data_IF_083831497134
#
_entry.id   IF_083831497134
#
_cell.length_a   1.000
_cell.length_b   1.000
_cell.length_c   1.000
_cell.angle_alpha   90.00
_cell.angle_beta   90.00
_cell.angle_gamma   90.00
#
_symmetry.space_group_name_H-M   'P 1'
#
loop_
_entity.id
_entity.type
_entity.pdbx_description
1 polymer ?
#
# COMPACT_ATOMS: atom_id res chain seq x y z
N UNK A 1 -34.48 23.31 6.80
CA UNK A 1 -33.43 23.86 7.12
C UNK A 1 -32.85 22.39 7.38
N UNK A 2 -31.38 21.87 6.41
CA UNK A 2 -30.54 21.17 6.26
C UNK A 2 -29.26 21.31 6.54
N UNK A 3 -28.69 20.99 8.31
CA UNK A 3 -27.26 21.86 8.10
C UNK A 3 -26.17 20.95 8.14
N UNK A 4 -26.15 21.45 6.90
CA UNK A 4 -24.49 20.13 5.73
C UNK A 4 -23.25 20.92 6.72
N UNK A 5 -22.78 19.88 7.99
CA UNK A 5 -21.57 19.91 7.93
C UNK A 5 -20.90 19.63 6.87
N UNK A 6 -20.26 20.83 6.85
CA UNK A 6 -18.90 21.30 5.66
C UNK A 6 -17.63 20.44 6.19
N UNK A 7 -17.53 19.43 6.30
CA UNK A 7 -16.41 18.75 6.42
C UNK A 7 -14.78 19.82 6.20
N UNK A 8 -14.40 20.04 6.33
CA UNK A 8 -13.25 20.85 6.09
C UNK A 8 -12.31 19.81 5.48
N UNK A 9 -11.87 19.92 4.54
CA UNK A 9 -11.51 19.07 3.78
C UNK A 9 -9.89 19.46 3.75
N UNK A 10 -9.26 18.99 4.96
CA UNK A 10 -8.24 19.30 4.76
C UNK A 10 -7.25 18.80 3.65
N UNK A 11 -6.94 19.83 2.54
CA UNK A 11 -5.83 19.38 1.20
C UNK A 11 -4.79 18.81 1.92
N UNK A 12 -4.63 17.68 1.73
CA UNK A 12 -3.24 16.99 1.95
C UNK A 12 -2.13 17.99 1.25
N UNK A 13 -1.51 19.16 2.07
CA UNK A 13 -0.38 19.33 1.28
C UNK A 13 0.84 18.83 1.22
N UNK A 14 1.34 18.00 0.13
CA UNK A 14 2.55 17.56 0.02
C UNK A 14 2.02 15.91 -1.41
N UNK A 15 3.25 15.22 -1.54
CA UNK A 15 3.45 14.79 -2.65
C UNK A 15 3.37 13.10 -1.82
N UNK A 16 1.84 12.68 -1.46
CA UNK A 16 1.89 11.39 -1.34
C UNK A 16 2.46 10.07 -1.99
N UNK A 17 2.74 9.23 -1.40
CA UNK A 17 3.11 7.83 -1.90
C UNK A 17 2.38 6.45 -0.95
N UNK A 18 1.76 5.87 -1.56
CA UNK A 18 1.33 4.77 -0.65
C UNK A 18 1.95 3.10 -0.63
N UNK A 19 2.63 2.84 0.03
CA UNK A 19 3.21 1.00 0.76
C UNK A 19 2.27 0.45 1.13
N UNK A 20 2.58 -0.31 -0.05
CA UNK A 20 1.31 -2.05 0.33
C UNK A 20 2.51 -2.93 0.93
N UNK A 21 2.36 -3.40 1.96
CA UNK A 21 3.51 -3.93 2.84
C UNK A 21 3.11 -5.22 3.36
N UNK A 22 3.98 -6.51 3.34
CA UNK A 22 3.40 -8.06 3.40
C UNK A 22 1.76 -8.50 3.52
N UNK A 23 1.58 -8.27 1.97
CA UNK A 23 0.48 -9.23 1.83
C UNK A 23 0.16 -10.12 1.08
N UNK A 24 1.22 -10.99 1.15
CA UNK A 24 1.78 -12.67 1.24
C UNK A 24 0.87 -13.76 1.59
N UNK A 25 0.37 -14.32 0.99
CA UNK A 25 -0.61 -15.69 1.31
C UNK A 25 -0.02 -16.05 2.47
N UNK A 26 1.54 -16.20 3.19
CA UNK A 26 2.03 -16.88 4.36
C UNK A 26 1.07 -16.16 5.64
N UNK A 27 1.29 -14.28 5.41
CA UNK A 27 1.04 -13.59 6.68
C UNK A 27 -0.34 -13.48 6.68
N UNK A 28 -1.21 -13.85 5.96
CA UNK A 28 -2.22 -14.39 5.69
C UNK A 28 -3.24 -15.40 6.09
N UNK A 29 -2.32 -16.07 6.54
CA UNK A 29 -3.15 -17.54 7.19
C UNK A 29 -3.76 -17.70 8.71
N UNK A 30 -3.05 -16.51 9.14
CA UNK A 30 -4.12 -16.01 10.37
C UNK A 30 -5.48 -15.84 10.77
N UNK A 31 -5.71 -15.52 9.67
CA UNK A 31 -7.01 -14.86 9.42
C UNK A 31 -8.11 -15.80 9.32
N UNK A 32 -9.43 -15.72 9.97
CA UNK A 32 -10.13 -16.43 8.85
C UNK A 32 -10.81 -15.70 7.16
N UNK A 33 -11.56 -16.80 6.38
CA UNK A 33 -11.80 -16.61 5.71
C UNK A 33 -12.56 -14.98 5.01
N UNK A 34 -13.81 -14.90 5.83
CA UNK A 34 -14.33 -13.87 5.74
C UNK A 34 -13.44 -12.39 6.43
N UNK A 35 -12.43 -12.99 7.27
CA UNK A 35 -11.85 -11.67 7.79
C UNK A 35 -11.07 -11.30 6.93
N UNK A 36 -10.04 -12.15 5.94
CA UNK A 36 -9.53 -12.09 4.92
C UNK A 36 -9.84 -11.86 3.64
N UNK A 37 -11.53 -11.82 3.00
CA UNK A 37 -11.54 -11.37 1.97
C UNK A 37 -12.08 -9.77 2.46
N UNK A 38 -12.64 -9.68 3.67
CA UNK A 38 -12.68 -8.15 3.77
C UNK A 38 -11.53 -7.57 3.95
N UNK A 39 -10.13 -8.13 4.09
CA UNK A 39 -8.91 -7.15 4.58
C UNK A 39 -8.39 -6.94 2.62
N UNK A 40 -8.79 -8.10 2.00
CA UNK A 40 -8.35 -7.59 1.22
C UNK A 40 -9.01 -6.95 -0.18
N UNK A 41 -10.27 -6.62 0.32
CA UNK A 41 -11.51 -6.26 -0.68
C UNK A 41 -11.15 -4.23 0.37
N UNK A 42 -10.43 -4.25 1.22
CA UNK A 42 -9.94 -2.98 1.58
C UNK A 42 -8.61 -2.70 1.33
N UNK A 43 -7.99 -3.33 1.10
CA UNK A 43 -6.68 -3.21 0.17
C UNK A 43 -7.10 -2.69 -1.30
N UNK A 44 -7.99 -3.59 -1.54
CA UNK A 44 -7.97 -3.13 -3.26
C UNK A 44 -8.60 -1.63 -3.61
N UNK A 45 -9.50 -1.47 -2.87
CA UNK A 45 -10.23 -0.29 -2.53
C UNK A 45 -9.16 0.96 -2.74
N UNK A 46 -7.95 0.87 -2.12
CA UNK A 46 -6.85 1.94 -1.74
C UNK A 46 -6.18 1.64 -3.12
N UNK A 47 -5.52 0.54 -4.22
CA UNK A 47 -4.97 -0.04 -4.70
C UNK A 47 -5.74 1.18 -5.86
N UNK A 48 -6.87 0.61 -5.81
CA UNK A 48 -7.90 1.40 -7.20
C UNK A 48 -7.77 2.73 -7.26
N UNK A 49 -8.09 3.37 -5.89
CA UNK A 49 -8.18 5.12 -5.11
C UNK A 49 -6.63 5.54 -6.17
N UNK A 50 -5.52 4.87 -5.88
CA UNK A 50 -3.91 4.96 -6.14
C UNK A 50 -4.34 5.16 -7.66
N UNK A 51 -4.10 3.64 -8.57
CA UNK A 51 -4.42 3.91 -10.07
C UNK A 51 -5.00 5.57 -10.43
N UNK A 52 -6.74 5.30 -9.77
CA UNK A 52 -7.51 6.80 -10.71
C UNK A 52 -7.55 7.97 -10.29
N UNK A 53 -6.16 8.17 -8.95
CA UNK A 53 -5.80 9.24 -8.76
C UNK A 53 -4.58 9.46 -8.90
N UNK A 54 -3.76 8.80 -9.42
CA UNK A 54 -2.30 8.65 -10.07
C UNK A 54 -1.85 8.96 -8.72
N UNK A 55 -1.78 8.33 -7.55
CA UNK A 55 -1.16 8.43 -6.82
C UNK A 55 0.26 7.22 -6.99
N UNK A 56 1.35 7.49 -6.47
CA UNK A 56 2.61 6.31 -6.39
C UNK A 56 2.29 5.36 -5.39
N UNK A 57 2.41 4.37 -5.72
CA UNK A 57 2.27 2.77 -5.00
C UNK A 57 3.42 2.31 -4.99
N UNK A 58 4.14 1.84 -3.69
CA UNK A 58 5.17 0.64 -3.40
C UNK A 58 4.67 -0.23 -2.98
N UNK A 59 4.88 -1.52 -4.05
CA UNK A 59 4.48 -2.43 -3.13
C UNK A 59 6.06 -3.51 -2.86
N UNK A 60 5.53 -3.52 -1.05
CA UNK A 60 6.98 -4.24 -0.21
C UNK A 60 6.15 -5.49 0.19
N UNK A 61 7.56 -5.96 -0.21
CA UNK A 61 7.50 -7.83 -0.37
C UNK A 61 8.08 -8.38 1.10
N UNK A 62 7.98 -9.43 1.98
CA UNK A 62 9.54 -9.81 2.50
C UNK A 62 9.68 -11.55 1.92
N UNK A 63 11.07 -11.47 1.76
CA UNK A 63 11.35 -12.75 1.11
C UNK A 63 11.03 -13.07 -0.89
N UNK A 64 11.34 -14.01 -1.07
CA UNK A 64 10.94 -14.24 -2.26
C UNK A 64 9.35 -14.45 -2.73
N UNK A 65 8.53 -14.51 -1.63
CA UNK A 65 7.00 -14.93 -1.91
C UNK A 65 7.06 -13.78 -2.42
N UNK A 66 5.35 -14.03 -3.44
CA UNK A 66 4.55 -12.54 -3.52
C UNK A 66 3.08 -12.58 -3.15
N UNK A 67 3.42 -11.34 -2.93
CA UNK A 67 1.62 -10.79 -2.70
C UNK A 67 1.01 -11.44 -3.49
N UNK A 68 -0.32 -11.66 -3.00
CA UNK A 68 -1.58 -12.71 -3.65
C UNK A 68 -1.98 -11.78 -5.00
N UNK A 69 -2.28 -12.54 -5.80
CA UNK A 69 -2.10 -12.35 -7.26
C UNK A 69 -3.50 -11.50 -8.20
N UNK A 70 -4.35 -11.63 -7.00
CA UNK A 70 -5.70 -10.65 -6.67
C UNK A 70 -4.80 -8.55 -6.87
N UNK A 71 -4.35 -8.44 -5.78
CA UNK A 71 -4.02 -7.07 -5.47
C UNK A 71 -2.31 -7.02 -6.32
N UNK A 72 -1.49 -7.84 -6.79
CA UNK A 72 -0.50 -8.00 -7.67
C UNK A 72 -1.01 -7.50 -9.37
N UNK A 73 -1.79 -7.47 -9.42
CA UNK A 73 -2.85 -7.64 -11.00
C UNK A 73 -3.22 -6.46 -10.87
N UNK A 74 -3.53 -5.70 -9.89
CA UNK A 74 -4.55 -4.54 -9.77
C UNK A 74 -3.11 -3.26 -9.39
N UNK A 75 -1.87 -3.58 -8.78
CA UNK A 75 -1.04 -2.72 -8.22
C UNK A 75 -0.02 -2.67 -10.14
N UNK A 76 0.09 -3.57 -11.08
CA UNK A 76 0.85 -3.54 -12.48
C UNK A 76 -0.36 -2.81 -13.22
N UNK A 77 -1.35 -2.81 -12.88
CA UNK A 77 -2.20 -1.64 -13.40
C UNK A 77 -2.22 -0.02 -12.91
N UNK A 78 -1.83 -0.01 -11.94
CA UNK A 78 -1.17 1.67 -11.59
C UNK A 78 0.14 2.55 -12.57
N UNK A 79 -0.24 3.32 -12.99
CA UNK A 79 0.57 4.04 -13.63
C UNK A 79 2.34 4.17 -13.22
N UNK A 80 2.09 4.49 -11.76
CA UNK A 80 3.46 4.72 -10.66
C UNK A 80 3.50 3.53 -9.87
N UNK A 81 4.30 2.68 -10.17
CA UNK A 81 4.05 1.83 -9.10
C UNK A 81 5.60 1.28 -9.29
N UNK A 82 6.25 0.48 -7.86
CA UNK A 82 7.35 0.28 -7.61
C UNK A 82 7.40 -1.10 -6.76
N UNK A 83 8.50 -2.13 -7.01
CA UNK A 83 8.40 -3.50 -5.89
C UNK A 83 9.77 -3.54 -5.60
N UNK A 84 9.52 -3.96 -4.53
CA UNK A 84 10.57 -4.45 -3.32
C UNK A 84 10.70 -5.53 -2.68
N UNK A 85 11.52 -5.64 -2.55
CA UNK A 85 11.84 -7.20 -1.44
C UNK A 85 12.77 -6.65 -0.71
N UNK A 86 12.05 -6.79 0.69
CA UNK A 86 13.09 -7.00 2.02
C UNK A 86 13.27 -8.15 2.30
N UNK A 87 14.43 -8.16 3.48
CA UNK A 87 15.14 -9.27 3.92
C UNK A 87 14.75 -9.53 5.37
N UNK A 88 14.65 -8.09 5.90
CA UNK A 88 14.55 -7.59 7.39
C UNK A 88 12.83 -7.12 7.54
N UNK A 89 12.37 -6.76 8.65
CA UNK A 89 10.84 -6.49 9.08
C UNK A 89 11.25 -4.89 9.08
N UNK A 90 12.17 -4.21 9.09
CA UNK A 90 11.95 -2.70 8.26
C UNK A 90 12.14 -2.55 7.17
N UNK A 91 11.33 -2.22 6.16
CA UNK A 91 11.65 -1.71 4.37
C UNK A 91 12.19 -0.58 4.60
N UNK A 92 11.89 0.36 5.28
CA UNK A 92 13.19 1.85 5.48
C UNK A 92 14.41 1.31 5.06
N UNK A 93 15.18 0.80 5.61
CA UNK A 93 16.24 0.20 5.66
C UNK A 93 17.32 -0.14 4.33
N UNK A 94 15.77 -0.69 3.24
CA UNK A 94 16.89 -0.54 1.66
C UNK A 94 16.70 0.56 1.39
N UNK A 95 17.96 1.01 0.97
CA UNK A 95 17.98 2.13 -0.28
C UNK A 95 17.53 2.39 -1.31
N UNK A 96 16.90 1.15 -1.87
CA UNK A 96 16.05 1.09 -2.84
C UNK A 96 14.86 1.67 -2.92
N UNK A 97 14.01 1.71 -1.70
CA UNK A 97 13.09 2.59 -0.79
C UNK A 97 12.90 3.99 -0.95
N UNK A 98 14.43 4.23 0.24
CA UNK A 98 14.43 5.65 0.08
C UNK A 98 14.54 6.27 -1.26
N UNK A 99 15.37 5.74 -2.41
CA UNK A 99 15.82 6.18 -3.53
C UNK A 99 14.44 6.19 -4.11
N UNK A 100 13.44 5.34 -4.44
CA UNK A 100 12.17 5.26 -5.17
C UNK A 100 11.42 6.38 -5.03
N UNK A 101 11.33 6.38 -3.40
CA UNK A 101 10.21 7.59 -2.73
C UNK A 101 11.27 9.24 -3.13
N UNK A 102 12.60 9.07 -2.76
CA UNK A 102 12.81 10.78 -3.19
C UNK A 102 12.95 10.71 -4.93
N UNK A 103 12.86 9.62 -5.57
CA UNK A 103 13.12 9.79 -7.21
C UNK A 103 11.94 10.56 -7.69
N UNK A 104 10.22 10.64 -7.18
CA UNK A 104 8.82 10.64 -7.04
C UNK A 104 8.68 11.81 -5.78
N UNK A 105 9.62 12.58 -5.60
CA UNK A 105 9.47 13.34 -5.18
C UNK A 105 8.32 13.76 -3.49
N UNK A 106 8.49 12.16 -2.86
CA UNK A 106 7.62 12.01 -2.15
C UNK A 106 7.74 12.43 -0.75
N UNK A 107 6.69 13.26 0.27
CA UNK A 107 7.13 14.21 1.27
C UNK A 107 6.13 13.56 2.20
N UNK A 108 5.31 12.46 1.82
CA UNK A 108 4.58 11.70 3.33
C UNK A 108 4.08 10.24 2.47
N UNK A 109 3.93 9.49 3.38
CA UNK A 109 3.50 8.25 3.11
C UNK A 109 2.27 7.63 3.65
N UNK A 110 1.55 6.72 3.20
CA UNK A 110 0.32 6.12 3.72
C UNK A 110 0.90 4.47 3.57
N UNK A 111 0.86 4.07 5.12
CA UNK A 111 1.18 2.43 5.06
C UNK A 111 0.02 1.87 5.19
N UNK A 112 0.11 0.71 4.31
CA UNK A 112 -1.02 -0.10 4.42
C UNK A 112 -0.80 -1.39 4.11
N UNK A 113 -1.59 -2.55 4.92
CA UNK A 113 -0.53 -4.36 4.44
C UNK A 113 -1.08 -4.64 6.25
N UNK A 114 -0.01 -5.54 6.40
CA UNK A 114 -0.26 -6.39 7.70
C UNK A 114 1.20 -6.28 8.00
N UNK A 115 1.24 -6.03 9.78
CA UNK A 115 2.36 -6.02 10.36
C UNK A 115 2.73 -7.80 10.73
N UNK A 116 3.44 -8.10 10.09
CA UNK A 116 4.17 -9.86 10.83
C UNK A 116 4.83 -8.99 11.71
N UNK A 117 3.88 -9.86 13.16
CA UNK A 117 4.61 -10.10 13.85
C UNK A 117 5.18 -10.87 13.86
N UNK A 118 6.67 -11.41 14.01
CA UNK A 118 6.77 -13.05 14.42
C UNK A 118 7.06 -13.22 16.07
#
# INVERSE_FOLDING_TARGET
>A
MRLRLKRKEKKLSGNWAVLLIDMQTRFLQGFDEVRREKLVACQMSIVRCCADCDIPLVLVEFDDESTIETLTKAIEATYRHEKITKTTADAFSRPELLNCLRGWDINGVVLMGIYAAE
#
